data_IF_876880688943
#
_entry.id   IF_876880688943
#
_cell.length_a   1.000
_cell.length_b   1.000
_cell.length_c   1.000
_cell.angle_alpha   90.00
_cell.angle_beta   90.00
_cell.angle_gamma   90.00
#
_symmetry.space_group_name_H-M   'P 1'
#
loop_
_entity.id
_entity.type
_entity.pdbx_description
1 polymer ?
#
# COMPACT_ATOMS: atom_id res chain seq x y z
N UNK A 1 -22.53 1.80 -43.16
CA UNK A 1 -22.20 2.91 -42.34
C UNK A 1 -23.54 2.99 -41.29
N UNK A 2 -23.02 2.74 -40.00
CA UNK A 2 -23.46 2.90 -38.61
C UNK A 2 -23.20 4.14 -38.31
N UNK A 3 -23.37 5.28 -38.26
CA UNK A 3 -22.67 6.48 -37.58
C UNK A 3 -23.23 6.19 -36.04
N UNK A 4 -22.46 5.45 -35.08
CA UNK A 4 -22.55 5.11 -33.51
C UNK A 4 -21.81 6.41 -33.09
N UNK A 5 -22.99 7.12 -32.84
CA UNK A 5 -22.79 8.49 -31.89
C UNK A 5 -22.05 8.23 -30.66
N UNK A 6 -21.24 8.93 -30.09
CA UNK A 6 -20.59 8.87 -29.07
C UNK A 6 -21.33 9.09 -28.05
N UNK A 7 -21.56 7.73 -27.38
CA UNK A 7 -22.65 8.15 -25.90
C UNK A 7 -22.09 8.91 -25.17
N UNK A 8 -23.12 9.64 -24.26
CA UNK A 8 -22.46 10.44 -23.13
C UNK A 8 -22.25 9.42 -22.08
N UNK A 9 -21.36 9.33 -21.49
CA UNK A 9 -20.81 8.62 -20.39
C UNK A 9 -20.68 9.60 -19.18
N UNK A 10 -21.80 8.85 -18.30
CA UNK A 10 -21.97 9.58 -17.28
C UNK A 10 -20.81 9.12 -15.69
N UNK A 11 -20.67 9.83 -15.11
CA UNK A 11 -20.10 9.75 -14.18
C UNK A 11 -21.35 8.60 -12.60
N UNK A 12 -20.51 7.51 -12.20
CA UNK A 12 -21.42 6.49 -11.49
C UNK A 12 -20.65 7.13 -10.41
N UNK A 13 -21.69 6.45 -9.63
CA UNK A 13 -21.50 6.23 -7.46
C UNK A 13 -21.06 4.99 -7.29
N UNK A 14 -21.66 4.92 -6.08
CA UNK A 14 -21.01 3.49 -5.44
C UNK A 14 -21.43 2.04 -6.15
N UNK A 15 -20.99 1.42 -7.02
CA UNK A 15 -21.46 -0.11 -7.17
C UNK A 15 -21.57 -1.14 -6.42
N UNK A 16 -21.39 -0.97 -5.27
CA UNK A 16 -20.84 -2.32 -4.72
C UNK A 16 -22.41 -3.02 -4.27
N UNK A 17 -23.26 -2.08 -4.44
CA UNK A 17 -24.54 -2.59 -4.40
C UNK A 17 -25.61 -3.40 -5.34
N UNK A 18 -24.40 -3.52 -6.64
CA UNK A 18 -24.86 -4.04 -7.50
C UNK A 18 -24.53 -5.57 -8.20
N UNK A 19 -26.06 -6.16 -8.24
CA UNK A 19 -25.25 -7.85 -8.32
C UNK A 19 -24.08 -8.22 -9.56
N UNK A 20 -24.06 -7.23 -11.05
CA UNK A 20 -23.11 -7.24 -11.64
C UNK A 20 -21.56 -6.79 -11.68
N UNK A 21 -21.39 -5.72 -10.16
CA UNK A 21 -20.36 -5.69 -9.85
C UNK A 21 -19.77 -6.72 -9.11
N UNK A 22 -20.64 -7.67 -8.22
CA UNK A 22 -20.26 -8.15 -7.73
C UNK A 22 -19.78 -9.44 -8.30
N UNK A 23 -20.51 -9.79 -9.30
CA UNK A 23 -20.02 -11.00 -10.01
C UNK A 23 -18.24 -10.32 -11.38
N UNK A 24 -18.69 -9.35 -11.22
CA UNK A 24 -17.28 -8.70 -11.59
C UNK A 24 -16.17 -8.92 -11.04
N UNK A 25 -16.74 -8.39 -9.83
CA UNK A 25 -15.48 -8.63 -8.71
C UNK A 25 -14.58 -10.29 -8.41
N UNK A 26 -15.81 -11.28 -8.80
CA UNK A 26 -15.31 -12.38 -8.47
C UNK A 26 -14.76 -12.76 -9.56
N UNK A 27 -15.13 -12.27 -11.10
CA UNK A 27 -14.57 -12.75 -12.37
C UNK A 27 -12.53 -12.20 -12.18
N UNK A 28 -12.74 -10.85 -11.39
CA UNK A 28 -11.43 -9.96 -11.54
C UNK A 28 -10.77 -10.63 -10.48
N UNK A 29 -11.23 -11.62 -9.50
CA UNK A 29 -10.57 -12.11 -8.07
C UNK A 29 -9.48 -13.57 -8.40
N UNK A 30 -9.91 -13.97 -9.45
CA UNK A 30 -8.83 -15.03 -10.40
C UNK A 30 -7.88 -14.74 -10.40
N UNK A 31 -7.37 -13.50 -10.59
CA UNK A 31 -6.22 -13.19 -11.29
C UNK A 31 -4.94 -12.49 -9.46
N UNK A 32 -5.77 -13.01 -8.49
CA UNK A 32 -4.95 -13.18 -7.86
C UNK A 32 -4.76 -14.71 -6.38
N UNK A 33 -6.24 -15.47 -7.34
CA UNK A 33 -6.46 -16.72 -6.75
C UNK A 33 -5.45 -17.33 -6.86
N UNK A 34 -4.89 -18.55 -5.60
CA UNK A 34 -3.39 -19.41 -5.76
C UNK A 34 -3.94 -20.29 -6.92
N UNK A 35 -5.05 -21.31 -7.31
CA UNK A 35 -5.09 -21.67 -7.83
C UNK A 35 -5.44 -21.73 -9.70
N UNK A 36 -4.84 -19.92 -9.49
CA UNK A 36 -4.81 -19.31 -11.17
C UNK A 36 -6.19 -19.87 -12.62
N UNK A 37 -7.10 -19.39 -11.91
CA UNK A 37 -8.14 -19.82 -13.02
C UNK A 37 -8.41 -19.25 -13.98
N UNK A 38 -8.27 -19.54 -15.25
CA UNK A 38 -8.34 -18.09 -16.22
C UNK A 38 -9.61 -17.32 -16.06
N UNK A 39 -9.39 -16.02 -16.53
CA UNK A 39 -10.13 -15.21 -16.64
C UNK A 39 -11.09 -14.87 -18.00
N UNK A 40 -12.01 -15.09 -17.66
CA UNK A 40 -12.89 -14.57 -19.15
C UNK A 40 -13.41 -13.24 -18.82
N UNK A 41 -12.06 -12.37 -19.91
CA UNK A 41 -11.97 -11.50 -20.45
C UNK A 41 -13.07 -10.35 -21.07
N UNK A 42 -13.91 -11.45 -22.29
CA UNK A 42 -15.38 -10.91 -22.56
C UNK A 42 -16.64 -10.44 -21.53
N UNK A 43 -16.13 -11.41 -20.80
CA UNK A 43 -17.58 -11.57 -19.71
C UNK A 43 -16.73 -10.25 -18.74
N UNK A 44 -15.20 -10.18 -18.26
CA UNK A 44 -15.25 -8.94 -17.66
C UNK A 44 -15.62 -7.92 -18.57
N UNK A 45 -15.27 -7.63 -19.82
CA UNK A 45 -15.79 -6.50 -20.74
C UNK A 45 -17.40 -6.08 -20.68
N UNK A 46 -18.24 -7.33 -21.15
CA UNK A 46 -19.97 -7.20 -20.85
C UNK A 46 -20.14 -6.82 -19.19
N UNK A 47 -19.52 -7.08 -18.17
CA UNK A 47 -20.14 -6.70 -17.24
C UNK A 47 -19.92 -5.22 -16.72
N UNK A 48 -18.96 -4.68 -17.09
CA UNK A 48 -18.06 -3.57 -16.88
C UNK A 48 -19.04 -2.62 -18.14
N UNK A 49 -19.60 -2.72 -19.22
CA UNK A 49 -19.79 -2.41 -20.21
C UNK A 49 -21.69 -1.86 -19.44
N UNK A 50 -22.10 -3.29 -18.98
CA UNK A 50 -23.42 -3.11 -17.95
C UNK A 50 -23.62 -1.67 -17.00
N UNK A 51 -22.58 -2.46 -16.55
CA UNK A 51 -22.05 -1.19 -15.04
C UNK A 51 -22.11 0.00 -15.50
N UNK A 52 -21.41 0.97 -16.55
CA UNK A 52 -21.36 1.71 -17.39
C UNK A 52 -22.93 2.45 -17.59
N UNK A 53 -23.86 1.52 -17.75
CA UNK A 53 -25.02 1.67 -18.78
C UNK A 53 -25.83 1.58 -17.38
N UNK A 54 -25.77 0.96 -16.06
CA UNK A 54 -26.59 0.89 -15.16
C UNK A 54 -26.68 2.09 -14.21
N UNK A 55 -24.92 2.33 -13.69
CA UNK A 55 -24.31 2.81 -12.27
C UNK A 55 -23.75 4.22 -12.89
N UNK A 56 -23.00 4.56 -14.31
CA UNK A 56 -22.36 5.14 -14.69
C UNK A 56 -20.79 4.66 -14.38
N UNK A 57 -19.61 5.57 -15.17
CA UNK A 57 -18.14 5.11 -14.67
C UNK A 57 -17.82 5.28 -14.01
N UNK A 58 -17.20 4.30 -12.99
CA UNK A 58 -16.40 4.73 -11.58
C UNK A 58 -15.10 4.27 -11.82
N UNK A 59 -13.90 4.54 -10.90
CA UNK A 59 -12.81 4.18 -11.32
C UNK A 59 -12.43 2.24 -11.19
N UNK A 60 -12.88 1.82 -9.75
CA UNK A 60 -12.31 0.48 -10.47
C UNK A 60 -13.16 -0.27 -11.67
N UNK A 61 -14.18 -0.39 -12.25
CA UNK A 61 -14.73 -0.64 -13.04
C UNK A 61 -14.09 0.20 -14.82
N UNK A 62 -13.73 0.85 -14.35
CA UNK A 62 -13.33 1.96 -15.87
C UNK A 62 -11.69 1.45 -15.68
N UNK A 63 -10.83 0.65 -14.77
CA UNK A 63 -9.63 0.02 -14.63
C UNK A 63 -9.73 -1.32 -15.20
N UNK A 64 -10.86 -2.26 -14.71
CA UNK A 64 -11.03 -3.24 -15.30
C UNK A 64 -11.41 -3.65 -16.77
N UNK A 65 -12.46 -2.17 -17.07
CA UNK A 65 -12.36 -2.73 -18.42
C UNK A 65 -11.57 -1.88 -19.06
N UNK A 66 -10.58 -1.26 -19.03
CA UNK A 66 -9.07 -0.59 -19.56
C UNK A 66 -8.58 -2.57 -19.84
N UNK A 67 -8.18 -2.57 -18.90
CA UNK A 67 -7.41 -4.25 -18.45
C UNK A 67 -7.93 -4.90 -19.61
N UNK A 68 -9.63 -5.26 -19.70
CA UNK A 68 -10.06 -6.15 -20.73
C UNK A 68 -10.08 -6.00 -22.04
N UNK A 69 -10.16 -4.64 -22.42
CA UNK A 69 -10.08 -3.87 -23.94
C UNK A 69 -8.66 -4.53 -24.29
N UNK A 70 -7.70 -3.94 -22.92
CA UNK A 70 -6.32 -4.38 -23.55
C UNK A 70 -5.84 -5.80 -24.41
N UNK A 71 -6.78 -6.64 -23.72
CA UNK A 71 -6.50 -8.07 -23.09
C UNK A 71 -7.35 -8.63 -24.66
N UNK A 72 -7.99 -7.86 -25.06
CA UNK A 72 -9.03 -8.26 -25.93
C UNK A 72 -8.93 -7.69 -27.55
N UNK A 73 -8.46 -6.60 -27.40
CA UNK A 73 -7.78 -5.71 -28.64
C UNK A 73 -6.73 -5.20 -29.09
N UNK A 74 -6.08 -4.86 -27.84
CA UNK A 74 -4.23 -5.00 -27.73
C UNK A 74 -4.12 -3.13 -27.47
N UNK A 75 -3.47 -2.87 -28.65
CA UNK A 75 -3.05 -1.25 -28.46
C UNK A 75 -4.45 -0.16 -28.45
N UNK A 76 -5.34 -0.31 -29.30
CA UNK A 76 -6.69 -0.25 -29.51
C UNK A 76 -7.32 -0.16 -28.65
N UNK A 77 -7.64 -1.12 -27.97
CA UNK A 77 -8.62 -1.38 -26.58
C UNK A 77 -7.84 -0.53 -25.23
N UNK A 78 -6.52 -0.50 -25.04
CA UNK A 78 -5.62 0.50 -24.39
C UNK A 78 -6.26 1.49 -24.54
N UNK A 79 -6.11 2.38 -25.57
CA UNK A 79 -7.24 3.70 -25.76
C UNK A 79 -8.32 3.80 -25.34
N UNK A 80 -8.91 3.25 -26.00
CA UNK A 80 -10.32 3.24 -25.59
C UNK A 80 -10.49 3.30 -24.10
N UNK A 81 -10.01 2.51 -22.93
CA UNK A 81 -10.03 3.01 -21.58
C UNK A 81 -8.99 3.77 -21.67
N UNK A 82 -8.17 4.01 -21.30
CA UNK A 82 -7.33 5.51 -21.53
C UNK A 82 -8.00 6.59 -21.87
N UNK A 83 -8.70 6.88 -22.84
CA UNK A 83 -9.55 8.03 -22.73
C UNK A 83 -10.68 8.13 -22.16
N UNK A 84 -11.43 7.23 -21.84
CA UNK A 84 -12.37 7.18 -20.58
C UNK A 84 -11.80 7.44 -19.04
N UNK A 85 -10.07 6.75 -18.59
CA UNK A 85 -9.62 7.41 -17.64
C UNK A 85 -9.32 8.53 -17.87
N UNK A 86 -9.01 9.30 -18.95
CA UNK A 86 -8.06 10.65 -18.76
C UNK A 86 -9.68 11.72 -18.80
N UNK A 87 -10.48 11.41 -19.76
CA UNK A 87 -11.87 12.15 -19.40
C UNK A 87 -12.19 11.96 -17.67
N UNK A 88 -12.60 11.12 -16.86
CA UNK A 88 -12.82 11.11 -15.80
C UNK A 88 -11.83 11.71 -14.98
N UNK A 89 -10.58 11.46 -15.04
CA UNK A 89 -9.80 12.37 -14.16
C UNK A 89 -9.64 13.63 -14.43
N UNK A 90 -10.09 13.61 -15.74
CA UNK A 90 -9.78 15.55 -16.24
C UNK A 90 -10.83 16.37 -15.36
N UNK A 91 -12.12 16.05 -15.70
CA UNK A 91 -13.32 16.85 -15.48
C UNK A 91 -14.14 16.40 -14.44
N UNK A 92 -13.82 15.05 -13.67
CA UNK A 92 -14.62 14.74 -12.63
C UNK A 92 -14.16 14.04 -11.53
N UNK A 93 -12.89 15.14 -10.97
CA UNK A 93 -11.90 14.56 -10.16
C UNK A 93 -12.46 14.20 -8.87
N UNK A 94 -12.83 15.64 -8.56
CA UNK A 94 -14.15 15.59 -6.97
C UNK A 94 -14.65 14.54 -6.76
N UNK A 95 -15.61 14.23 -7.57
CA UNK A 95 -16.60 13.61 -7.75
C UNK A 95 -17.14 12.04 -8.28
N UNK A 96 -15.87 11.30 -8.79
CA UNK A 96 -16.02 10.06 -9.29
C UNK A 96 -16.05 8.86 -7.87
N UNK A 97 -16.18 8.00 -8.18
CA UNK A 97 -16.22 7.03 -6.51
C UNK A 97 -14.35 6.08 -7.26
N UNK A 98 -13.83 6.09 -6.28
CA UNK A 98 -13.99 5.76 -5.00
C UNK A 98 -13.39 7.54 -4.25
N UNK A 99 -14.08 7.89 -3.41
CA UNK A 99 -13.70 9.12 -2.73
C UNK A 99 -12.41 9.01 -2.23
N UNK A 100 -11.59 8.04 -1.24
CA UNK A 100 -10.94 8.46 -0.68
C UNK A 100 -9.29 8.13 -1.84
N UNK A 101 -9.29 9.45 -2.02
CA UNK A 101 -7.26 9.28 -2.72
C UNK A 101 -6.55 8.29 -2.57
N UNK A 102 -6.70 7.67 -1.64
CA UNK A 102 -5.60 6.48 -1.42
C UNK A 102 -6.14 5.49 -2.31
N UNK A 103 -7.18 4.83 -2.47
CA UNK A 103 -8.08 3.72 -3.29
C UNK A 103 -8.20 3.90 -4.53
N UNK A 104 -7.88 5.45 -5.20
CA UNK A 104 -7.55 5.67 -6.50
C UNK A 104 -6.24 5.74 -6.75
N UNK A 105 -5.34 5.78 -6.13
CA UNK A 105 -3.82 5.44 -5.89
C UNK A 105 -3.56 4.38 -6.33
N UNK A 106 -4.29 3.13 -5.43
CA UNK A 106 -4.21 1.69 -5.57
C UNK A 106 -4.52 1.18 -7.01
N UNK A 107 -5.91 1.47 -7.41
CA UNK A 107 -6.51 1.26 -8.87
C UNK A 107 -5.13 1.21 -9.61
N UNK A 108 -5.45 2.31 -9.54
CA UNK A 108 -4.43 3.35 -10.92
C UNK A 108 -3.05 2.52 -10.92
N UNK A 109 -1.96 2.60 -9.68
CA UNK A 109 -1.40 2.05 -9.60
C UNK A 109 -1.50 0.34 -9.84
N UNK A 110 -2.40 -0.66 -9.67
CA UNK A 110 -2.54 -1.91 -10.15
C UNK A 110 -2.77 -1.85 -11.36
N UNK A 111 -3.50 -0.72 -11.80
CA UNK A 111 -3.91 -1.55 -13.32
C UNK A 111 -2.69 -0.99 -14.04
N UNK A 112 -1.71 0.56 -13.94
CA UNK A 112 -0.60 0.82 -14.83
C UNK A 112 0.35 -0.53 -14.64
N UNK A 113 0.60 -1.46 -13.38
CA UNK A 113 1.71 -2.22 -13.27
C UNK A 113 0.72 -3.35 -14.31
N UNK A 114 -0.78 -4.17 -14.15
CA UNK A 114 -0.97 -4.71 -15.22
C UNK A 114 -0.80 -4.61 -17.21
N UNK A 115 -1.50 -3.40 -16.87
CA UNK A 115 -0.89 -3.01 -17.69
C UNK A 115 0.53 -3.05 -19.00
N UNK A 116 1.78 -2.45 -18.24
CA UNK A 116 2.81 -3.06 -18.14
C UNK A 116 3.18 -4.29 -18.05
N UNK A 117 2.63 -4.94 -17.62
CA UNK A 117 2.97 -6.80 -17.91
C UNK A 117 2.19 -7.19 -18.63
N UNK A 118 0.94 -6.85 -19.47
CA UNK A 118 0.36 -7.03 -20.70
C UNK A 118 1.15 -6.48 -22.15
N UNK A 119 1.70 -5.28 -22.14
CA UNK A 119 1.92 -4.59 -23.01
C UNK A 119 3.41 -5.31 -23.91
N UNK A 120 4.08 -6.35 -22.75
CA UNK A 120 5.43 -6.90 -23.35
C UNK A 120 4.71 -7.80 -24.18
N UNK A 121 3.45 -8.48 -23.88
CA UNK A 121 3.48 -9.58 -24.73
C UNK A 121 2.67 -9.41 -25.76
N UNK A 122 2.76 -8.48 -26.19
CA UNK A 122 2.14 -7.90 -27.58
C UNK A 122 3.19 -7.99 -29.08
N UNK A 123 2.46 -8.65 -29.85
CA UNK A 123 3.48 -8.61 -31.22
C UNK A 123 3.03 -7.13 -31.73
N UNK A 124 4.14 -6.08 -31.69
CA UNK A 124 3.32 -5.00 -32.16
C UNK A 124 3.67 -4.94 -33.95
N UNK A 125 2.92 -4.37 -35.01
CA UNK A 125 3.26 -4.30 -36.50
C UNK A 125 3.30 -2.48 -36.16
N UNK A 126 3.92 -2.21 -37.68
CA UNK A 126 4.20 -1.01 -38.22
C UNK A 126 2.37 -0.32 -38.31
N UNK A 127 1.76 -0.90 -38.35
CA UNK A 127 0.36 0.10 -38.64
C UNK A 127 0.07 0.07 -37.09
N UNK A 128 0.24 -0.12 -36.05
CA UNK A 128 0.00 0.32 -34.76
C UNK A 128 0.41 1.76 -34.63
N UNK A 129 1.41 1.91 -35.13
CA UNK A 129 2.11 2.99 -35.04
C UNK A 129 1.30 4.15 -34.57
N UNK A 130 0.35 4.86 -34.88
CA UNK A 130 -0.40 6.09 -34.86
C UNK A 130 -1.30 5.30 -33.14
N UNK A 131 -1.76 4.53 -33.17
CA UNK A 131 -2.65 3.56 -32.05
C UNK A 131 -1.50 3.95 -30.65
N UNK A 132 -0.28 3.71 -30.78
CA UNK A 132 0.58 3.90 -29.89
C UNK A 132 1.22 5.45 -29.50
N UNK A 133 0.86 6.04 -30.90
CA UNK A 133 1.41 7.22 -30.14
C UNK A 133 -0.09 8.55 -29.52
N UNK A 134 -0.84 7.87 -29.82
CA UNK A 134 -2.32 8.14 -29.41
C UNK A 134 -2.31 7.81 -28.23
N UNK A 135 -1.84 6.54 -27.33
CA UNK A 135 -1.43 5.69 -25.98
C UNK A 135 -0.45 6.59 -25.10
N UNK A 136 0.45 6.82 -25.85
CA UNK A 136 1.72 7.87 -25.39
C UNK A 136 0.55 9.31 -24.76
N UNK A 137 -0.25 9.91 -26.29
CA UNK A 137 -0.43 11.44 -25.44
C UNK A 137 -1.14 10.69 -24.59
N UNK A 138 -2.24 9.94 -24.43
CA UNK A 138 -3.07 9.84 -23.24
C UNK A 138 -2.45 9.53 -22.57
N UNK A 139 -1.50 8.65 -22.39
CA UNK A 139 -0.40 8.64 -20.97
C UNK A 139 0.20 9.73 -20.54
N UNK A 140 0.92 10.38 -20.92
CA UNK A 140 1.19 12.05 -21.02
C UNK A 140 0.34 12.86 -20.30
N UNK A 141 -0.81 12.73 -20.85
CA UNK A 141 -1.87 13.61 -20.48
C UNK A 141 -2.50 13.03 -18.76
N UNK A 142 -2.24 11.64 -18.60
CA UNK A 142 -2.78 10.82 -17.18
C UNK A 142 -1.36 11.36 -16.11
N UNK A 143 -0.29 11.21 -16.72
CA UNK A 143 1.18 11.48 -15.87
C UNK A 143 0.94 12.86 -15.23
N UNK A 144 0.39 14.16 -16.37
CA UNK A 144 0.08 15.07 -16.20
C UNK A 144 -0.93 15.55 -15.19
N UNK A 145 -2.01 15.07 -14.98
CA UNK A 145 -3.24 15.04 -14.26
C UNK A 145 -2.58 14.15 -13.02
N UNK A 146 -1.76 13.34 -13.00
CA UNK A 146 -1.82 12.73 -11.80
C UNK A 146 -0.49 13.80 -10.91
N UNK A 147 0.49 14.21 -11.87
CA UNK A 147 1.47 14.87 -11.01
C UNK A 147 0.78 16.26 -10.26
N UNK A 148 -0.26 16.62 -11.13
CA UNK A 148 -1.26 17.73 -10.44
C UNK A 148 -2.07 17.70 -9.35
N UNK A 149 -2.67 16.12 -8.66
CA UNK A 149 -2.74 15.61 -7.95
C UNK A 149 -1.89 15.23 -7.18
N UNK A 150 -0.81 15.06 -6.97
CA UNK A 150 0.43 15.07 -6.35
C UNK A 150 0.51 13.00 -6.13
N UNK A 151 -0.29 12.12 -7.04
CA UNK A 151 -0.34 10.85 -7.21
C UNK A 151 0.57 10.22 -8.24
N UNK A 152 1.54 10.80 -8.49
CA UNK A 152 2.23 10.92 -10.06
C UNK A 152 3.13 9.63 -9.14
N UNK A 153 4.03 9.82 -7.91
CA UNK A 153 5.01 8.73 -7.49
C UNK A 153 4.24 7.77 -7.20
N UNK A 154 2.93 7.29 -6.47
CA UNK A 154 2.34 6.30 -5.87
C UNK A 154 1.63 5.86 -6.73
N UNK A 155 1.08 6.22 -8.35
CA UNK A 155 0.87 5.68 -9.49
C UNK A 155 1.84 5.48 -10.23
N UNK A 156 3.25 5.76 -10.58
CA UNK A 156 3.55 5.56 -11.65
C UNK A 156 3.55 4.90 -12.63
N UNK A 157 3.12 6.16 -13.70
CA UNK A 157 2.43 5.70 -14.84
C UNK A 157 3.95 5.97 -16.14
N UNK A 158 5.07 6.45 -15.25
CA UNK A 158 6.35 6.63 -15.84
C UNK A 158 6.98 5.42 -16.72
N UNK A 159 6.73 4.31 -15.91
CA UNK A 159 7.18 3.49 -16.41
C UNK A 159 6.76 2.28 -17.39
N UNK A 160 5.18 2.48 -17.92
CA UNK A 160 4.23 2.01 -19.06
C UNK A 160 5.32 3.12 -20.41
N UNK A 161 4.91 4.55 -20.01
CA UNK A 161 4.89 5.38 -20.74
C UNK A 161 6.29 5.17 -21.68
N UNK A 162 7.42 5.08 -20.86
CA UNK A 162 8.34 4.42 -21.24
C UNK A 162 9.00 3.14 -22.08
N UNK A 163 7.91 2.24 -21.79
CA UNK A 163 7.74 0.75 -22.63
C UNK A 163 6.94 1.48 -24.06
N UNK A 164 6.14 2.38 -24.09
CA UNK A 164 5.57 2.77 -25.20
C UNK A 164 6.36 3.74 -25.92
N UNK A 165 6.90 4.96 -25.65
CA UNK A 165 7.91 5.74 -26.20
C UNK A 165 9.14 4.69 -26.92
N UNK A 166 9.99 3.50 -26.13
CA UNK A 166 10.68 2.47 -26.24
C UNK A 166 9.64 1.82 -27.52
N UNK A 167 8.90 1.15 -27.83
CA UNK A 167 8.02 0.71 -28.53
C UNK A 167 8.08 1.54 -30.40
N UNK A 168 7.79 2.55 -30.03
CA UNK A 168 7.52 3.67 -30.68
C UNK A 168 8.93 3.93 -31.52
N UNK A 169 10.21 3.82 -31.11
CA UNK A 169 11.12 4.26 -31.65
C UNK A 169 11.99 2.88 -32.07
N UNK A 170 11.36 1.94 -31.70
CA UNK A 170 11.81 0.73 -32.73
C UNK A 170 11.05 0.45 -33.88
N UNK A 171 9.81 0.69 -33.73
CA UNK A 171 8.89 0.73 -34.97
C UNK A 171 9.84 1.54 -35.93
N UNK A 172 9.96 3.30 -35.73
CA UNK A 172 10.50 3.86 -36.03
C UNK A 172 11.40 3.51 -37.01
N UNK A 173 12.79 2.89 -36.22
CA UNK A 173 13.91 2.90 -36.88
C UNK A 173 13.49 1.24 -37.71
N UNK A 174 13.08 0.48 -37.30
CA UNK A 174 12.83 -0.60 -37.98
C UNK A 174 11.90 -0.18 -39.22
N UNK A 175 11.17 0.72 -39.10
CA UNK A 175 10.35 1.19 -40.75
C UNK A 175 11.69 1.57 -41.71
N UNK A 176 12.27 2.21 -41.09
CA UNK A 176 14.10 2.85 -41.64
C UNK A 176 14.83 2.29 -42.07
N UNK A 177 15.04 1.03 -41.58
CA UNK A 177 15.60 -0.35 -42.14
C UNK A 177 15.13 -0.81 -43.17
N UNK A 178 13.43 -1.38 -43.22
CA UNK A 178 12.74 -1.58 -44.16
C UNK A 178 12.41 -0.37 -45.56
N UNK A 179 12.75 0.31 -45.52
CA UNK A 179 13.05 1.32 -46.50
C UNK A 179 14.34 1.14 -46.93
N UNK A 180 15.36 0.90 -46.24
CA UNK A 180 16.95 0.92 -46.63
C UNK A 180 17.11 -0.12 -47.40
N UNK A 181 16.37 -1.10 -47.09
CA UNK A 181 16.49 -2.33 -47.86
C UNK A 181 15.80 -2.64 -49.10
N UNK A 182 14.12 -1.68 -49.04
CA UNK A 182 13.45 -1.71 -50.59
C UNK A 182 14.13 -0.82 -51.66
N UNK A 183 15.14 -0.48 -51.21
CA UNK A 183 16.31 0.24 -52.11
C UNK A 183 16.86 -0.54 -53.16
N UNK A 184 17.27 -1.72 -53.28
CA UNK A 184 18.10 -2.55 -53.76
C UNK A 184 17.03 -3.86 -54.15
N UNK A 185 16.24 -3.21 -55.22
CA UNK A 185 15.80 -4.56 -56.00
C UNK A 185 16.41 -4.66 -57.05
N UNK A 186 17.41 -5.60 -57.77
CA UNK A 186 17.84 -5.97 -58.84
C UNK A 186 16.85 -7.12 -59.02
N UNK A 187 16.73 -7.76 -60.44
CA UNK A 187 15.84 -9.06 -60.77
C UNK A 187 16.33 -10.24 -60.84
N UNK A 188 15.95 -11.33 -60.45
CA UNK A 188 16.63 -12.49 -60.83
C UNK A 188 16.02 -12.78 -62.50
N UNK A 189 17.39 -12.75 -63.50
CA UNK A 189 17.47 -14.34 -63.65
C UNK A 189 18.68 -14.48 -64.56
N UNK A 190 18.82 -15.73 -64.43
CA UNK A 190 19.81 -16.57 -65.57
C UNK A 190 21.35 -16.29 -65.90
N UNK A 191 21.89 -18.16 -65.56
CA UNK A 191 22.73 -18.76 -65.86
C UNK A 191 24.26 -18.42 -65.87
N UNK A 192 25.12 -19.05 -64.96
CA UNK A 192 26.82 -19.60 -65.47
C UNK A 192 26.55 -20.09 -66.72
N UNK A 193 27.89 -19.79 -67.14
CA UNK A 193 29.08 -20.00 -66.75
C UNK A 193 30.73 -19.27 -66.82
N UNK A 194 31.62 -19.39 -66.30
CA UNK A 194 33.31 -19.09 -66.83
C UNK A 194 33.79 -17.96 -66.75
N UNK A 195 34.50 -17.64 -65.37
CA UNK A 195 35.47 -16.59 -65.41
C UNK A 195 36.58 -16.59 -66.36
N UNK A 196 36.76 -15.25 -66.67
CA UNK A 196 37.73 -14.74 -67.36
C UNK A 196 38.23 -12.88 -66.79
N UNK A 197 39.64 -13.11 -66.03
CA UNK A 197 39.99 -11.79 -65.69
C UNK A 197 40.26 -10.81 -66.95
N UNK A 198 39.36 -9.96 -66.93
CA UNK A 198 40.24 -8.63 -67.88
C UNK A 198 40.55 -7.25 -66.53
N UNK A 199 41.56 -7.05 -66.68
CA UNK A 199 42.03 -5.67 -66.09
C UNK A 199 41.95 -4.64 -67.11
N UNK A 200 41.48 -3.71 -67.18
CA UNK A 200 41.21 -2.81 -68.01
C UNK A 200 41.98 -1.41 -67.21
N UNK A 201 43.46 -1.24 -67.15
CA UNK A 201 44.35 -0.50 -67.63
C UNK A 201 44.26 1.06 -67.73
N UNK A 202 43.82 2.12 -67.19
CA UNK A 202 43.86 3.42 -67.47
C UNK A 202 44.73 4.62 -67.01
N UNK A 203 45.50 4.66 -67.96
CA UNK A 203 46.92 5.12 -68.37
C UNK A 203 47.04 6.66 -67.26
N UNK A 204 48.21 6.96 -66.74
CA UNK A 204 48.62 8.19 -66.36
C UNK A 204 49.17 9.44 -66.97
N UNK A 205 49.12 10.51 -66.62
CA UNK A 205 50.37 11.46 -67.05
C UNK A 205 50.80 11.77 -66.18
N UNK A 206 51.97 11.30 -65.82
CA UNK A 206 53.31 12.39 -65.67
C UNK A 206 53.10 13.51 -64.40
N UNK A 207 53.87 13.00 -63.44
CA UNK A 207 54.85 13.11 -62.18
C UNK A 207 55.33 15.09 -62.75
N UNK A 208 54.90 15.57 -61.69
CA UNK A 208 55.52 16.93 -61.12
C UNK A 208 55.91 16.92 -59.85
N UNK A 209 57.30 16.61 -59.35
CA UNK A 209 57.62 16.33 -58.38
C UNK A 209 57.65 17.99 -57.29
N UNK A 210 57.23 18.03 -55.99
CA UNK A 210 57.16 19.49 -55.03
C UNK A 210 57.24 18.47 -54.17
N UNK A 211 57.92 18.58 -53.13
CA UNK A 211 58.31 17.97 -51.84
C UNK A 211 57.75 19.12 -51.03
N UNK A 212 56.26 18.84 -50.76
CA UNK A 212 55.89 19.07 -49.51
C UNK A 212 55.71 18.27 -48.13
N UNK A 213 55.71 18.88 -46.98
CA UNK A 213 55.45 18.60 -45.56
C UNK A 213 54.66 17.74 -45.16
N UNK A 214 55.03 16.79 -44.37
CA UNK A 214 54.31 15.31 -43.81
C UNK A 214 53.59 16.46 -42.85
N UNK A 215 52.54 15.83 -42.81
CA UNK A 215 51.43 16.43 -41.98
C UNK A 215 51.08 15.55 -40.56
N UNK A 216 51.80 15.53 -39.74
CA UNK A 216 51.65 14.77 -38.24
C UNK A 216 50.09 14.34 -37.79
N UNK A 217 49.80 13.36 -38.06
CA UNK A 217 47.90 13.59 -37.60
C UNK A 217 48.25 13.05 -36.31
N UNK A 218 48.45 13.74 -35.27
CA UNK A 218 48.15 13.44 -34.08
C UNK A 218 46.43 13.21 -33.35
N UNK A 219 46.29 11.90 -33.78
CA UNK A 219 45.38 11.05 -33.14
C UNK A 219 44.71 10.93 -32.39
N UNK A 220 43.49 11.47 -31.37
CA UNK A 220 42.74 11.81 -30.62
C UNK A 220 42.80 10.85 -29.12
N UNK A 221 44.10 11.06 -28.97
CA UNK A 221 44.19 9.76 -27.74
C UNK A 221 42.90 10.08 -26.47
N UNK A 222 42.35 11.49 -26.36
CA UNK A 222 41.78 11.82 -25.55
C UNK A 222 40.13 10.99 -25.48
N UNK A 223 39.85 10.40 -26.80
CA UNK A 223 38.43 9.88 -27.41
C UNK A 223 38.62 8.33 -26.58
N UNK A 224 40.14 7.91 -26.84
CA UNK A 224 39.93 6.16 -26.51
C UNK A 224 39.77 6.46 -24.03
N UNK A 225 40.37 7.26 -24.17
CA UNK A 225 40.43 7.40 -22.55
C UNK A 225 39.10 7.93 -22.24
N UNK A 226 37.88 9.07 -22.81
CA UNK A 226 36.92 9.28 -22.20
C UNK A 226 36.04 8.17 -22.32
N UNK A 227 36.45 6.97 -23.78
CA UNK A 227 35.71 5.96 -23.78
C UNK A 227 35.92 4.14 -22.68
N UNK A 228 37.44 4.94 -22.28
CA UNK A 228 37.94 3.88 -21.11
C UNK A 228 37.05 4.29 -19.66
N UNK A 229 36.92 5.35 -19.50
CA UNK A 229 36.28 5.88 -18.20
C UNK A 229 35.06 5.56 -18.09
N UNK A 230 34.01 5.53 -19.75
CA UNK A 230 33.01 5.45 -19.55
C UNK A 230 32.28 3.92 -19.15
N UNK A 231 33.12 2.79 -19.91
CA UNK A 231 33.29 1.65 -19.83
C UNK A 231 33.36 1.34 -18.43
N UNK A 232 34.48 1.78 -17.80
CA UNK A 232 34.61 2.00 -16.57
C UNK A 232 33.61 1.85 -15.57
N UNK A 233 33.14 3.09 -15.78
CA UNK A 233 31.71 3.41 -15.08
C UNK A 233 30.56 2.97 -15.05
N UNK A 234 30.12 2.25 -16.33
CA UNK A 234 29.29 1.61 -16.87
C UNK A 234 29.57 0.09 -16.04
N UNK A 235 30.76 -0.71 -16.43
CA UNK A 235 31.35 -1.68 -15.22
C UNK A 235 31.18 -1.67 -13.43
N UNK A 236 31.17 0.01 -13.14
CA UNK A 236 31.01 -0.21 -11.69
C UNK A 236 29.85 -0.21 -11.56
N UNK A 237 28.49 0.52 -12.15
CA UNK A 237 27.14 0.77 -11.98
C UNK A 237 26.56 -0.49 -11.95
N UNK A 238 27.27 -1.59 -13.64
CA UNK A 238 26.77 -2.37 -13.34
C UNK A 238 26.51 -3.69 -12.08
N UNK A 239 27.77 -3.98 -11.91
CA UNK A 239 28.26 -4.24 -10.73
C UNK A 239 27.61 -3.77 -9.26
N UNK A 240 27.59 -2.77 -9.42
CA UNK A 240 26.47 -2.25 -8.19
C UNK A 240 24.99 -2.39 -7.96
N UNK A 241 24.38 -3.03 -9.13
CA UNK A 241 22.91 -3.22 -9.45
C UNK A 241 22.75 -4.26 -9.22
N UNK A 242 23.61 -5.34 -10.18
CA UNK A 242 23.82 -6.75 -9.48
C UNK A 242 23.80 -6.93 -8.09
N UNK A 243 24.77 -6.24 -7.46
CA UNK A 243 24.86 -6.43 -6.21
C UNK A 243 23.68 -5.92 -5.25
N UNK A 244 23.13 -4.90 -5.63
CA UNK A 244 21.84 -4.67 -5.18
C UNK A 244 20.26 -5.21 -5.48
N UNK A 245 20.68 -6.18 -6.84
CA UNK A 245 19.12 -7.26 -6.81
C UNK A 245 19.69 -8.62 -6.57
N UNK A 246 20.90 -9.12 -6.36
CA UNK A 246 21.46 -10.68 -5.53
C UNK A 246 21.00 -10.10 -4.51
N UNK A 247 21.08 -9.12 -3.70
CA UNK A 247 21.34 -8.75 -2.15
C UNK A 247 19.95 -8.67 -1.77
N UNK A 248 18.71 -8.41 -2.63
CA UNK A 248 17.34 -7.89 -2.23
C UNK A 248 17.19 -9.25 -0.61
N UNK A 249 16.97 -8.77 0.03
CA UNK A 249 16.39 -9.35 1.43
C UNK A 249 15.33 -9.95 1.13
N UNK A 250 14.45 -11.36 0.93
CA UNK A 250 13.07 -12.14 0.67
C UNK A 250 12.31 -11.58 1.67
N UNK A 251 11.01 -11.37 0.61
CA UNK A 251 10.08 -10.75 1.16
C UNK A 251 9.78 -11.25 2.70
N UNK A 252 9.86 -12.10 2.99
CA UNK A 252 9.70 -13.22 4.46
C UNK A 252 10.40 -12.39 5.55
N UNK A 253 12.02 -12.37 5.15
CA UNK A 253 12.64 -11.49 6.21
C UNK A 253 12.47 -9.83 6.15
N UNK A 254 11.67 -9.03 5.09
CA UNK A 254 11.25 -8.04 5.25
C UNK A 254 9.88 -7.62 6.06
N UNK A 255 8.61 -8.91 5.87
CA UNK A 255 7.76 -8.76 6.97
C UNK A 255 8.46 -9.85 8.34
N UNK A 256 8.91 -9.84 8.57
CA UNK A 256 9.54 -9.96 10.27
C UNK A 256 10.43 -8.74 10.61
N UNK A 257 11.10 -8.06 9.48
CA UNK A 257 11.80 -6.69 10.34
C UNK A 257 10.75 -5.97 10.44
N UNK A 258 9.41 -5.79 9.93
CA UNK A 258 8.53 -4.91 10.10
C UNK A 258 8.00 -5.16 10.75
N UNK A 259 7.43 -6.73 11.58
CA UNK A 259 6.89 -7.29 12.68
C UNK A 259 7.21 -6.66 13.74
N UNK A 260 8.76 -6.40 14.28
CA UNK A 260 9.65 -6.21 15.06
C UNK A 260 9.99 -4.35 15.10
N UNK A 261 9.42 -3.72 13.58
CA UNK A 261 10.17 -2.53 13.84
C UNK A 261 9.71 -1.73 15.23
N UNK A 262 11.00 -0.92 15.31
CA UNK A 262 10.39 -0.01 16.77
C UNK A 262 9.20 0.36 16.71
N UNK A 263 8.55 0.65 18.04
CA UNK A 263 7.28 1.89 17.57
C UNK A 263 7.89 3.07 17.25
N UNK A 264 6.31 3.82 16.37
CA UNK A 264 6.82 5.27 16.22
C UNK A 264 7.02 6.07 17.63
N UNK A 265 7.74 6.83 17.94
CA UNK A 265 8.19 8.03 18.69
C UNK A 265 8.06 9.56 18.35
N UNK A 266 7.59 10.39 18.46
CA UNK A 266 7.15 12.10 18.57
C UNK A 266 8.65 12.54 18.52
N UNK A 267 8.84 13.36 17.68
CA UNK A 267 9.99 14.13 17.72
C UNK A 267 9.91 14.94 19.11
N UNK A 268 11.73 14.62 19.67
CA UNK A 268 12.26 15.55 20.50
C UNK A 268 12.00 17.12 20.53
N UNK A 269 11.56 17.82 21.41
CA UNK A 269 11.92 19.24 21.38
C UNK A 269 13.22 19.41 20.43
N UNK A 270 14.28 19.06 20.30
CA UNK A 270 15.47 20.04 19.58
C UNK A 270 15.35 18.96 18.15
N UNK A 271 14.86 18.05 17.86
CA UNK A 271 14.17 17.78 16.64
C UNK A 271 13.03 18.51 15.71
N UNK A 272 12.35 18.93 16.47
CA UNK A 272 11.48 19.77 16.33
C UNK A 272 11.97 21.13 15.71
N UNK A 273 12.66 21.72 16.72
CA UNK A 273 13.41 23.15 16.34
C UNK A 273 14.06 22.79 14.92
N UNK A 274 15.06 21.80 14.83
CA UNK A 274 15.72 21.62 13.69
C UNK A 274 14.74 21.80 12.64
N UNK A 275 13.45 20.80 12.75
CA UNK A 275 13.03 20.50 11.33
C UNK A 275 12.21 21.92 10.92
N UNK A 276 11.70 22.53 11.58
CA UNK A 276 11.05 23.82 11.66
C UNK A 276 12.13 24.71 10.98
N UNK A 277 13.23 25.33 10.73
CA UNK A 277 14.35 25.56 10.19
C UNK A 277 14.63 25.36 8.83
N UNK A 278 13.89 24.12 8.62
CA UNK A 278 13.68 23.51 7.15
C UNK A 278 13.00 24.17 6.50
N UNK A 279 13.00 24.30 5.22
CA UNK A 279 12.33 24.79 3.97
C UNK A 279 10.62 24.02 4.05
N UNK A 280 10.71 22.09 4.19
CA UNK A 280 9.89 21.28 4.20
C UNK A 280 9.07 21.86 4.92
N UNK A 281 9.50 22.47 6.14
CA UNK A 281 8.69 22.55 7.64
C UNK A 281 7.16 23.33 7.34
N UNK A 282 7.61 24.23 6.07
CA UNK A 282 6.33 25.53 5.88
C UNK A 282 5.64 24.68 4.45
N UNK A 283 6.69 24.02 3.58
CA UNK A 283 6.03 23.79 2.25
C UNK A 283 5.29 22.65 2.27
N UNK A 284 5.59 21.29 3.26
CA UNK A 284 4.83 19.95 3.23
C UNK A 284 3.65 19.73 4.55
N UNK A 285 3.75 21.23 4.99
CA UNK A 285 2.39 20.70 6.34
C UNK A 285 1.44 20.14 6.29
N UNK A 286 0.64 20.27 5.22
CA UNK A 286 -0.72 19.92 4.90
C UNK A 286 -0.51 18.22 4.58
N UNK A 287 0.87 17.90 4.14
CA UNK A 287 1.08 16.49 4.37
C UNK A 287 1.33 15.68 5.57
N UNK A 288 2.02 16.30 6.31
CA UNK A 288 3.16 15.84 7.58
C UNK A 288 1.61 15.85 8.61
N UNK A 289 1.06 16.83 8.72
CA UNK A 289 -0.30 17.04 9.38
C UNK A 289 -0.87 15.92 9.20
N UNK A 290 -1.60 15.46 8.02
CA UNK A 290 -2.41 14.13 7.65
C UNK A 290 -2.03 13.26 8.44
N UNK A 291 -0.60 12.78 8.19
CA UNK A 291 0.45 11.75 8.15
C UNK A 291 0.11 11.49 9.96
N UNK A 292 0.11 12.71 10.39
CA UNK A 292 0.10 12.57 12.06
C UNK A 292 -1.00 12.55 12.41
N UNK A 293 -2.14 12.99 11.83
CA UNK A 293 -3.57 12.64 12.17
C UNK A 293 -3.85 11.41 11.93
N UNK A 294 -3.09 10.36 10.87
CA UNK A 294 -3.38 9.37 10.49
C UNK A 294 -2.93 8.18 11.54
N UNK A 295 -1.75 8.75 12.43
CA UNK A 295 -0.86 8.03 13.70
C UNK A 295 -1.74 8.23 14.46
N UNK A 296 -2.32 9.44 14.73
CA UNK A 296 -2.99 9.84 16.16
C UNK A 296 -4.31 8.81 16.27
N UNK A 297 -5.39 9.26 14.56
CA UNK A 297 -6.50 8.40 14.65
C UNK A 297 -6.29 6.68 14.55
N UNK A 298 -4.93 6.25 14.22
CA UNK A 298 -4.59 4.72 14.56
C UNK A 298 -4.02 4.35 15.55
N UNK A 299 -3.70 5.36 16.59
CA UNK A 299 -3.23 4.58 18.11
C UNK A 299 -4.81 4.66 18.57
N UNK A 300 -5.82 6.11 18.06
CA UNK A 300 -6.80 6.46 19.40
C UNK A 300 -7.93 5.05 19.12
N UNK A 301 -8.01 4.55 17.43
CA UNK A 301 -8.75 3.27 17.49
C UNK A 301 -8.82 2.35 18.28
N UNK A 302 -7.11 1.92 18.77
CA UNK A 302 -6.79 0.81 19.25
C UNK A 302 -7.33 0.97 20.46
N UNK A 303 -7.87 -0.82 20.67
CA UNK A 303 -8.28 -1.30 21.97
C UNK A 303 -7.49 -0.93 23.26
N UNK A 304 -8.30 -0.58 24.58
CA UNK A 304 -7.28 -0.38 25.71
C UNK A 304 -6.56 -1.95 25.89
N UNK A 305 -6.61 -3.03 25.47
CA UNK A 305 -6.02 -4.50 25.38
C UNK A 305 -4.86 -4.29 23.92
N UNK A 306 -4.72 -3.18 23.24
CA UNK A 306 -3.97 -3.37 22.32
C UNK A 306 -2.52 -3.61 22.42
N UNK A 307 -2.01 -3.37 23.69
CA UNK A 307 -0.70 -3.12 24.12
C UNK A 307 -0.41 -4.74 24.70
N UNK A 308 -1.06 -5.67 25.40
CA UNK A 308 -1.40 -6.78 25.42
C UNK A 308 -1.42 -8.01 23.90
N UNK A 309 -2.12 -7.63 23.37
CA UNK A 309 -2.25 -8.38 22.19
C UNK A 309 -1.13 -8.54 21.29
N UNK A 310 -0.58 -6.80 21.00
CA UNK A 310 0.62 -6.99 20.18
C UNK A 310 1.52 -7.59 21.01
N UNK A 311 1.79 -7.87 22.11
CA UNK A 311 3.02 -7.85 22.81
C UNK A 311 2.60 -9.88 22.58
N UNK A 312 1.44 -10.13 22.83
CA UNK A 312 1.25 -11.93 23.11
C UNK A 312 1.35 -12.17 21.37
N UNK A 313 1.18 -11.33 20.18
CA UNK A 313 0.99 -11.71 18.89
C UNK A 313 2.65 -11.91 18.69
N UNK A 314 4.05 -10.86 19.07
CA UNK A 314 4.79 -11.23 18.83
C UNK A 314 5.54 -12.38 19.78
N UNK A 315 5.24 -12.84 20.63
CA UNK A 315 5.78 -13.78 21.92
C UNK A 315 4.99 -15.21 20.61
N UNK A 316 4.08 -14.60 20.04
CA UNK A 316 3.25 -15.95 19.82
C UNK A 316 3.81 -16.37 17.89
N UNK A 317 4.72 -15.42 17.72
CA UNK A 317 5.22 -15.15 16.22
C UNK A 317 6.69 -15.98 16.67
N UNK A 318 7.64 -15.51 17.65
CA UNK A 318 8.48 -16.46 18.07
C UNK A 318 8.64 -17.89 18.24
N UNK A 319 7.10 -18.29 19.23
CA UNK A 319 7.05 -19.71 19.44
C UNK A 319 6.81 -20.33 18.51
N UNK A 320 6.23 -20.11 17.22
CA UNK A 320 5.81 -20.40 16.11
C UNK A 320 7.06 -20.60 15.33
N UNK A 321 7.85 -19.49 14.80
CA UNK A 321 9.40 -19.30 13.76
C UNK A 321 10.54 -20.62 14.45
N UNK A 322 10.38 -20.42 16.25
CA UNK A 322 11.99 -20.97 16.54
C UNK A 322 11.00 -21.65 18.09
N UNK A 323 10.38 -22.75 18.13
CA UNK A 323 10.04 -23.18 19.21
C UNK A 323 11.12 -24.20 19.67
N UNK A 324 12.11 -24.51 19.47
CA UNK A 324 12.87 -25.15 20.73
C UNK A 324 14.13 -24.11 20.91
N UNK A 325 14.67 -23.33 20.78
CA UNK A 325 15.22 -21.69 20.68
C UNK A 325 15.14 -21.69 22.67
N UNK A 326 16.42 -21.88 22.75
CA UNK A 326 15.99 -21.14 24.63
C UNK A 326 15.80 -20.01 24.50
N UNK A 327 16.09 -18.66 23.67
CA UNK A 327 15.95 -17.32 23.77
C UNK A 327 14.19 -17.34 23.62
N UNK A 328 13.92 -18.04 22.91
CA UNK A 328 12.36 -18.34 22.62
C UNK A 328 11.37 -18.46 24.08
N UNK A 329 11.93 -19.25 24.64
CA UNK A 329 11.47 -19.94 25.94
C UNK A 329 11.70 -19.41 27.21
N UNK A 330 13.03 -18.60 27.01
CA UNK A 330 13.16 -17.45 28.27
C UNK A 330 11.99 -16.02 27.72
N UNK A 331 12.02 -15.78 26.99
CA UNK A 331 10.82 -14.52 25.94
C UNK A 331 9.20 -15.20 26.74
N UNK A 332 8.87 -16.71 26.54
CA UNK A 332 7.60 -16.94 26.59
C UNK A 332 7.47 -17.18 28.05
N UNK A 333 8.26 -17.13 28.91
CA UNK A 333 8.17 -17.43 30.23
C UNK A 333 7.87 -16.28 30.89
N UNK A 334 9.33 -14.96 30.64
CA UNK A 334 8.87 -13.82 31.09
C UNK A 334 7.72 -13.29 31.08
N UNK A 335 7.17 -13.26 29.59
CA UNK A 335 5.81 -12.78 29.18
C UNK A 335 4.80 -13.33 30.07
N UNK A 336 4.74 -14.88 30.42
CA UNK A 336 4.28 -15.27 31.31
C UNK A 336 3.92 -14.85 32.68
N UNK A 337 4.96 -14.77 33.54
CA UNK A 337 5.39 -13.59 34.62
C UNK A 337 4.71 -13.10 34.67
N UNK A 338 4.91 -11.52 33.34
CA UNK A 338 4.45 -10.41 33.36
C UNK A 338 2.93 -10.86 33.41
N UNK A 339 2.05 -11.46 32.57
CA UNK A 339 0.94 -11.46 32.60
C UNK A 339 0.25 -11.90 34.16
N UNK A 340 0.90 -13.10 34.65
CA UNK A 340 0.92 -13.70 36.14
C UNK A 340 0.75 -12.33 37.16
N UNK A 341 1.86 -11.70 37.17
CA UNK A 341 2.14 -10.83 38.33
C UNK A 341 0.92 -9.47 38.32
N UNK A 342 0.70 -9.26 37.16
CA UNK A 342 -0.55 -8.33 36.51
C UNK A 342 -1.94 -8.73 36.89
N UNK A 343 -2.27 -9.84 36.52
CA UNK A 343 -3.70 -10.31 36.35
C UNK A 343 -3.97 -10.34 38.24
N UNK A 344 -5.19 -9.77 38.27
CA UNK A 344 -5.63 -9.71 39.64
C UNK A 344 -6.68 -11.52 39.87
N UNK A 345 -6.50 -11.59 40.86
CA UNK A 345 -7.10 -12.72 41.76
C UNK A 345 -8.93 -12.80 41.27
N UNK A 346 -9.55 -13.82 40.94
CA UNK A 346 -10.98 -13.71 40.83
C UNK A 346 -11.75 -13.34 41.95
N UNK A 347 -11.12 -13.14 43.42
CA UNK A 347 -12.19 -12.78 44.60
C UNK A 347 -11.84 -11.19 44.15
N UNK A 348 -10.95 -10.87 43.88
CA UNK A 348 -11.17 -9.15 43.79
C UNK A 348 -11.69 -8.55 42.95
N UNK A 349 -12.66 -9.00 42.18
CA UNK A 349 -13.21 -8.95 41.45
C UNK A 349 -15.34 -9.35 41.86
N UNK A 350 -15.42 -9.77 42.83
CA UNK A 350 -16.22 -10.33 43.91
C UNK A 350 -16.91 -9.29 44.27
N UNK A 351 -16.08 -8.49 45.51
CA UNK A 351 -16.61 -7.43 46.08
C UNK A 351 -17.81 -6.27 45.94
N UNK A 352 -17.59 -5.90 44.77
CA UNK A 352 -18.97 -4.69 44.25
C UNK A 352 -20.30 -6.01 44.31
N UNK A 353 -20.22 -6.78 43.31
CA UNK A 353 -21.39 -8.23 43.71
C UNK A 353 -21.84 -8.45 44.58
N UNK A 354 -20.72 -8.38 45.82
CA UNK A 354 -20.84 -9.49 46.89
C UNK A 354 -22.03 -8.35 47.66
N UNK A 355 -21.54 -6.66 48.23
CA UNK A 355 -21.98 -5.86 49.00
C UNK A 355 -23.35 -5.73 48.05
N UNK A 356 -23.30 -5.24 46.78
CA UNK A 356 -24.60 -5.50 46.00
C UNK A 356 -25.79 -6.08 46.48
N UNK A 357 -25.03 -7.55 46.46
CA UNK A 357 -26.44 -8.67 46.80
C UNK A 357 -26.60 -8.27 48.05
N UNK A 358 -25.69 -8.32 49.09
CA UNK A 358 -26.06 -7.64 50.42
C UNK A 358 -27.05 -6.46 50.64
N UNK A 359 -27.24 -5.58 49.80
CA UNK A 359 -27.71 -4.18 49.35
C UNK A 359 -29.25 -4.50 49.16
N UNK A 360 -29.49 -5.38 48.12
CA UNK A 360 -30.64 -6.34 47.59
C UNK A 360 -31.39 -7.03 48.83
N UNK A 361 -30.39 -7.77 49.45
CA UNK A 361 -30.93 -8.39 50.50
C UNK A 361 -31.56 -7.71 51.82
N UNK A 362 -30.86 -6.31 52.06
CA UNK A 362 -31.54 -5.47 52.80
C UNK A 362 -32.52 -4.83 52.73
N UNK A 363 -32.74 -4.53 51.24
CA UNK A 363 -34.03 -3.44 50.80
C UNK A 363 -34.94 -4.93 50.77
N UNK A 364 -35.04 -5.98 50.78
CA UNK A 364 -36.17 -6.70 50.72
C UNK A 364 -36.56 -7.15 51.82
N UNK A 365 -35.36 -6.64 52.88
CA UNK A 365 -36.00 -6.94 54.34
C UNK A 365 -36.56 -5.70 54.99
N UNK A 366 -36.79 -4.93 53.57
CA UNK A 366 -36.99 -3.15 55.02
C UNK A 366 -38.63 -3.24 53.91
N UNK A 367 -38.90 -4.08 52.83
CA UNK A 367 -39.96 -3.93 51.81
C UNK A 367 -40.94 -4.90 52.68
N UNK A 368 -40.17 -6.14 53.36
CA UNK A 368 -40.75 -7.00 53.70
C UNK A 368 -41.10 -6.41 55.39
N UNK A 369 -41.08 -5.60 56.13
CA UNK A 369 -41.04 -5.46 57.48
C UNK A 369 -42.57 -4.06 56.73
N UNK A 370 -42.46 -3.25 55.92
CA UNK A 370 -43.93 -2.35 55.67
C UNK A 370 -45.50 -3.33 55.67
N UNK A 371 -44.77 -4.38 55.10
CA UNK A 371 -46.44 -5.46 55.05
C UNK A 371 -46.71 -5.83 56.81
N UNK A 372 -45.28 -6.69 57.55
CA UNK A 372 -45.62 -7.38 58.48
C UNK A 372 -45.60 -6.17 59.69
N UNK A 373 -46.73 -5.95 60.36
CA UNK A 373 -47.57 -4.83 61.43
C UNK A 373 -46.55 -5.75 62.70
N UNK A 374 -46.21 -5.05 62.87
CA UNK A 374 -45.56 -5.38 64.41
C UNK A 374 -43.95 -5.68 65.20
N UNK A 375 -43.64 -6.18 63.53
CA UNK A 375 -41.63 -6.47 63.33
C UNK A 375 -41.46 -5.29 62.95
N UNK A 376 -39.96 -5.65 63.31
CA UNK A 376 -39.08 -3.96 63.27
C UNK A 376 -37.62 -4.16 63.00
N UNK A 377 -37.15 -3.54 62.37
CA UNK A 377 -35.30 -3.76 62.33
C UNK A 377 -34.79 -2.64 63.39
N UNK A 378 -34.15 -3.35 63.86
CA UNK A 378 -33.62 -2.80 65.27
C UNK A 378 -32.26 -1.82 64.60
N UNK A 379 -31.81 -0.72 65.33
CA UNK A 379 -30.75 -0.36 65.20
C UNK A 379 -29.82 -0.86 64.89
N UNK A 380 -28.87 -2.16 65.52
CA UNK A 380 -28.31 -2.87 65.95
C UNK A 380 -28.12 -4.10 64.32
N UNK A 381 -29.10 -4.42 64.33
CA UNK A 381 -28.99 -4.99 63.10
C UNK A 381 -28.85 -4.36 62.07
N UNK A 382 -29.36 -3.05 61.78
CA UNK A 382 -29.27 -2.30 60.81
C UNK A 382 -27.67 -1.69 60.67
N UNK A 383 -26.83 -1.45 62.08
CA UNK A 383 -25.71 -1.63 61.64
C UNK A 383 -24.81 -2.32 61.46
N UNK A 384 -24.73 -3.67 61.56
CA UNK A 384 -24.38 -5.09 61.03
C UNK A 384 -24.63 -5.12 59.53
N UNK A 385 -25.96 -5.07 59.07
CA UNK A 385 -25.99 -5.31 57.92
C UNK A 385 -24.98 -4.10 56.76
N UNK A 386 -25.22 -2.77 57.44
CA UNK A 386 -24.68 -1.50 56.55
C UNK A 386 -23.19 -1.80 56.97
N UNK A 387 -22.61 -2.33 58.04
CA UNK A 387 -20.61 -2.47 58.24
C UNK A 387 -20.89 -3.81 56.96
N UNK A 388 -21.42 -4.94 57.40
CA UNK A 388 -20.88 -5.83 55.84
C UNK A 388 -20.83 -5.72 54.72
N UNK A 389 -21.77 -4.80 54.64
CA UNK A 389 -22.15 -4.45 52.91
C UNK A 389 -20.60 -3.39 53.05
N UNK A 390 -20.28 -2.31 53.51
CA UNK A 390 -18.95 -1.11 53.56
C UNK A 390 -17.76 -2.24 53.63
N UNK A 391 -17.87 -3.49 54.16
CA UNK A 391 -16.40 -4.28 54.26
C UNK A 391 -16.36 -5.30 53.25
N UNK A 392 -17.75 -5.37 52.61
CA UNK A 392 -17.53 -5.81 51.11
C UNK A 392 -17.30 -5.49 49.93
N UNK A 393 -17.45 -4.07 50.07
CA UNK A 393 -17.24 -2.58 49.04
C UNK A 393 -15.60 -2.11 49.32
N UNK A 394 -15.22 -2.37 50.38
CA UNK A 394 -13.91 -2.44 50.89
C UNK A 394 -13.21 -3.20 50.13
N UNK A 395 -13.60 -4.81 50.29
CA UNK A 395 -12.57 -5.74 50.01
C UNK A 395 -12.29 -5.84 48.64
N UNK A 396 -12.63 -5.44 47.70
CA UNK A 396 -12.17 -4.80 46.42
C UNK A 396 -12.61 -4.25 46.01
N UNK A 397 -11.80 -2.74 45.84
CA UNK A 397 -12.29 -1.37 45.47
C UNK A 397 -12.18 -1.64 43.95
N UNK A 398 -13.08 -0.95 43.09
CA UNK A 398 -13.74 -0.99 41.76
C UNK A 398 -12.21 -0.25 41.26
N UNK A 399 -12.22 -0.12 40.16
CA UNK A 399 -10.82 0.41 39.31
C UNK A 399 -11.15 2.27 38.94
N UNK A 400 -12.30 2.56 39.22
CA UNK A 400 -13.50 3.56 38.93
C UNK A 400 -12.68 4.53 40.37
N UNK A 401 -13.66 3.79 41.20
CA UNK A 401 -12.75 4.44 42.32
C UNK A 401 -11.33 4.72 42.82
N UNK A 402 -10.75 3.63 42.62
CA UNK A 402 -9.57 3.74 42.70
C UNK A 402 -8.36 5.28 41.42
N UNK A 403 -9.32 5.60 40.57
CA UNK A 403 -9.19 6.57 39.52
C UNK A 403 -9.28 7.67 40.56
N UNK A 404 -10.52 8.02 40.86
CA UNK A 404 -11.19 8.84 41.33
C UNK A 404 -10.10 9.49 42.99
N UNK A 405 -9.39 8.45 43.65
CA UNK A 405 -8.82 8.63 44.67
C UNK A 405 -7.37 9.35 44.47
N UNK A 406 -6.97 8.95 42.92
CA UNK A 406 -5.69 9.10 42.26
C UNK A 406 -6.20 11.13 41.96
N UNK A 407 -7.12 11.11 41.45
CA UNK A 407 -7.58 12.84 41.13
C UNK A 407 -7.55 13.63 42.65
N UNK A 408 -8.14 13.10 43.78
CA UNK A 408 -8.36 13.57 44.74
C UNK A 408 -7.37 14.30 45.31
N UNK A 409 -6.23 13.29 44.98
CA UNK A 409 -5.15 13.54 46.44
C UNK A 409 -4.53 14.79 45.89
N UNK A 410 -4.19 15.76 46.78
CA UNK A 410 -3.35 16.74 47.14
C UNK A 410 -1.93 16.40 46.88
N UNK A 411 -0.72 17.00 46.38
CA UNK A 411 0.71 16.58 46.07
C UNK A 411 1.15 16.26 47.32
N UNK A 412 0.80 16.38 48.52
CA UNK A 412 1.78 16.47 49.84
C UNK A 412 0.97 15.23 50.49
N UNK A 413 2.47 14.30 51.16
CA UNK A 413 1.70 13.60 51.95
C UNK A 413 1.91 12.29 52.35
N UNK A 414 1.91 11.51 52.30
CA UNK A 414 1.84 10.01 52.63
C UNK A 414 0.42 9.45 53.32
N UNK A 415 -0.42 9.78 53.02
CA UNK A 415 -1.63 8.94 52.81
C UNK A 415 -1.49 7.62 52.21
N UNK A 416 -2.04 6.29 53.03
CA UNK A 416 -2.32 4.86 52.25
C UNK A 416 -3.02 5.38 51.22
N UNK A 417 -2.96 5.78 50.32
CA UNK A 417 -3.68 6.11 48.87
C UNK A 417 -3.40 5.07 47.94
N UNK A 418 -3.95 4.66 47.48
CA UNK A 418 -3.96 3.78 46.39
C UNK A 418 -2.68 4.29 45.30
N UNK A 419 -2.06 3.18 45.22
CA UNK A 419 -0.78 3.43 44.23
C UNK A 419 -1.13 3.43 42.90
N UNK A 420 -0.28 4.24 42.12
CA UNK A 420 -0.67 4.55 40.49
C UNK A 420 0.07 2.83 40.46
N UNK A 421 0.84 2.28 40.47
CA UNK A 421 1.18 1.14 40.36
C UNK A 421 -0.03 -0.35 40.49
N UNK A 422 -0.86 0.00 42.09
CA UNK A 422 -1.72 -0.92 41.53
C UNK A 422 -3.18 -0.46 40.99
N UNK A 423 -3.88 1.01 40.04
CA UNK A 423 -4.28 1.11 39.75
C UNK A 423 -4.28 0.76 38.10
N UNK A 424 -2.48 1.09 37.94
CA UNK A 424 -2.56 0.69 36.98
C UNK A 424 -2.31 -1.48 36.65
N UNK A 425 -2.47 -1.93 37.19
CA UNK A 425 -2.26 -3.42 37.41
C UNK A 425 -3.54 -3.67 37.26
N UNK A 426 -4.79 -3.19 38.24
CA UNK A 426 -5.83 -3.65 37.92
C UNK A 426 -6.64 -3.33 36.48
N UNK A 427 -6.50 -2.15 36.09
CA UNK A 427 -6.85 -1.67 34.20
C UNK A 427 -6.41 -2.86 33.44
N UNK A 428 -4.90 -3.41 33.92
CA UNK A 428 -3.99 -4.51 32.66
C UNK A 428 -5.09 -6.04 33.22
N UNK A 429 -5.68 -6.34 34.30
CA UNK A 429 -6.16 -7.11 34.52
C UNK A 429 -7.19 -7.47 33.82
N UNK A 430 -8.05 -5.91 33.79
CA UNK A 430 -9.43 -6.12 33.23
C UNK A 430 -9.27 -5.93 31.71
N UNK A 431 -8.41 -5.30 31.16
CA UNK A 431 -7.94 -5.55 29.40
C UNK A 431 -7.71 -6.98 29.65
N UNK A 432 -7.11 -7.47 30.47
CA UNK A 432 -6.62 -9.00 30.05
C UNK A 432 -8.04 -9.73 29.82
N UNK A 433 -8.70 -9.51 30.91
CA UNK A 433 -10.37 -10.47 31.14
C UNK A 433 -11.07 -10.48 29.64
N UNK A 434 -11.28 -9.28 28.84
CA UNK A 434 -11.81 -8.19 28.01
C UNK A 434 -10.87 -9.01 26.64
N UNK A 435 -9.87 -9.51 26.82
CA UNK A 435 -9.24 -9.93 25.42
C UNK A 435 -9.41 -11.91 25.62
N UNK A 436 -9.18 -12.60 26.41
CA UNK A 436 -10.10 -13.40 26.82
C UNK A 436 -12.01 -13.94 26.61
N UNK A 437 -12.06 -13.14 26.54
CA UNK A 437 -13.87 -13.12 26.71
C UNK A 437 -14.67 -12.54 25.36
N UNK A 438 -13.37 -12.75 24.29
CA UNK A 438 -13.74 -13.05 23.21
C UNK A 438 -13.52 -14.07 22.56
#
# INVERSE_FOLDING_TARGET
MHDEQPRPVRTGGDPRSLPQFTALRDEMSKLTHPARPDVDWMQVEKLALSLFEINGVELQTGAWYTLARSQLAQVRGLNEGLAILTAMLSYQWAQFWPQPVQARAEILSGLFQRLQKLFRTWSLQPADFTALELAEKQLQALDDILKRQELRYACNPASLLQQICSALSRLENGALHEKTSRGTALPEEAVRPASQLVYVIHKEPEVRVRVAEMPTVKAKRWLVFVAGMATSLVLGAATAFGWQVLHQPDDATNTLAASVAPLPEPMTAPQIDAFRKTDNSRTESAIWLERITNQVNGVMNQSPGWRLRYAQGLVTQAKSLWPDDPATRELVKRWEQYQMARTLPASKLQGWNEGMTQLQALSAKLDALDHQKGKYLTGSELKTMVWQITRSFASAVPAEEQLRLLVSAPGEGNTPGVSIEEASRHLDSLSFILLTAQ
#
